data_IF_324392627117
#
_entry.id   IF_324392627117
#
_cell.length_a   1.000
_cell.length_b   1.000
_cell.length_c   1.000
_cell.angle_alpha   90.00
_cell.angle_beta   90.00
_cell.angle_gamma   90.00
#
_symmetry.space_group_name_H-M   'P 1'
#
loop_
_entity.id
_entity.type
_entity.pdbx_description
1 polymer ?
#
# COMPACT_ATOMS: atom_id res chain seq x y z
N UNK A 1 -0.85 17.90 -24.36
CA UNK A 1 -0.91 17.32 -22.98
C UNK A 1 -1.10 15.72 -23.10
N UNK A 2 0.27 14.79 -23.04
CA UNK A 2 0.47 13.80 -23.14
C UNK A 2 -0.91 12.74 -22.33
N UNK A 3 -2.17 12.42 -22.91
CA UNK A 3 -3.21 11.63 -21.57
C UNK A 3 -2.13 10.92 -20.98
N UNK A 4 -3.45 10.33 -19.48
CA UNK A 4 -2.67 9.23 -18.39
C UNK A 4 -2.34 7.91 -19.04
N UNK A 5 -1.51 7.49 -18.79
CA UNK A 5 -0.85 5.99 -18.98
C UNK A 5 -1.91 4.94 -18.09
N UNK A 6 -1.88 3.68 -18.68
CA UNK A 6 -3.00 2.70 -17.58
C UNK A 6 -2.23 2.79 -16.23
N UNK A 7 -0.57 2.79 -16.40
CA UNK A 7 -0.52 2.74 -14.76
C UNK A 7 -0.56 4.15 -14.08
N UNK A 8 -0.90 5.55 -14.70
CA UNK A 8 -1.35 6.45 -14.22
C UNK A 8 -2.69 6.41 -13.13
N UNK A 9 -3.44 5.96 -14.16
CA UNK A 9 -4.77 5.49 -14.05
C UNK A 9 -4.94 4.63 -13.06
N UNK A 10 -4.36 3.66 -13.06
CA UNK A 10 -4.44 2.50 -11.74
C UNK A 10 -4.12 3.11 -10.86
N UNK A 11 -3.09 3.60 -10.90
CA UNK A 11 -2.52 4.65 -9.76
C UNK A 11 -3.77 5.56 -8.86
N UNK A 12 -4.62 5.92 -9.71
CA UNK A 12 -5.53 7.20 -9.50
C UNK A 12 -7.04 6.48 -9.00
N UNK A 13 -6.98 5.22 -9.50
CA UNK A 13 -7.98 4.54 -9.26
C UNK A 13 -8.27 4.06 -8.02
N UNK A 14 -6.91 3.10 -7.98
CA UNK A 14 -6.88 2.62 -6.35
C UNK A 14 -6.38 3.82 -5.16
N UNK A 15 -5.80 5.18 -5.33
CA UNK A 15 -6.03 5.96 -4.69
C UNK A 15 -7.15 6.55 -4.50
N UNK A 16 -8.26 6.34 -5.20
CA UNK A 16 -9.79 6.96 -4.73
C UNK A 16 -10.31 5.75 -4.13
N UNK A 17 -10.05 4.52 -4.57
CA UNK A 17 -10.89 3.45 -3.86
C UNK A 17 -9.70 2.63 -2.68
N UNK A 18 -8.95 2.58 -2.36
CA UNK A 18 -8.18 2.29 -2.06
C UNK A 18 -7.54 2.84 -0.55
N UNK A 19 -7.35 4.14 -0.96
CA UNK A 19 -6.47 4.81 0.04
C UNK A 19 -7.54 6.24 0.40
N UNK A 20 -8.60 6.30 -0.13
CA UNK A 20 -9.30 7.69 0.71
C UNK A 20 -9.87 6.68 1.97
N UNK A 21 -10.29 5.79 1.99
CA UNK A 21 -11.03 4.93 2.90
C UNK A 21 -10.21 4.56 4.16
N UNK A 22 -8.62 4.74 3.81
CA UNK A 22 -7.18 4.53 4.51
C UNK A 22 -6.71 6.21 5.37
N UNK A 23 -7.84 6.76 4.73
CA UNK A 23 -7.89 8.41 5.55
C UNK A 23 -8.05 8.02 6.99
N UNK A 24 -6.69 8.65 8.17
CA UNK A 24 -6.98 8.10 9.35
C UNK A 24 -8.24 8.80 10.21
N UNK A 25 -8.69 6.90 10.52
CA UNK A 25 -9.49 7.61 11.82
C UNK A 25 -8.23 7.76 13.38
N UNK A 26 -8.62 8.76 13.74
CA UNK A 26 -8.12 8.59 14.86
C UNK A 26 -8.06 7.79 16.02
N UNK A 27 -6.94 7.09 16.08
CA UNK A 27 -6.07 5.90 16.64
C UNK A 27 -5.35 6.73 18.13
N UNK A 28 -6.79 7.24 18.79
CA UNK A 28 -6.30 8.31 19.96
C UNK A 28 -6.02 7.35 20.86
N UNK A 29 -4.79 7.29 21.88
CA UNK A 29 -4.44 6.61 22.89
C UNK A 29 -5.66 6.18 23.96
N UNK A 30 -6.51 5.35 24.35
CA UNK A 30 -8.33 5.22 24.75
C UNK A 30 -8.88 4.30 23.00
N UNK A 31 -8.74 4.22 22.20
CA UNK A 31 -9.66 4.09 20.75
C UNK A 31 -10.78 3.48 21.10
N UNK A 32 -11.15 3.38 19.41
CA UNK A 32 -12.91 3.72 19.17
C UNK A 32 -12.97 1.94 19.84
N UNK A 33 -14.67 2.18 20.23
CA UNK A 33 -15.44 0.72 20.16
C UNK A 33 -14.63 -0.28 18.78
N UNK A 34 -14.78 -1.61 19.45
CA UNK A 34 -14.48 -2.70 17.99
C UNK A 34 -15.35 -2.40 17.19
N UNK A 35 -16.82 -1.77 16.97
CA UNK A 35 -17.61 -1.88 16.06
C UNK A 35 -17.31 -0.46 15.24
N UNK A 36 -16.59 0.40 15.60
CA UNK A 36 -15.78 1.75 14.87
C UNK A 36 -14.75 1.50 13.64
N UNK A 37 -14.48 0.22 14.82
CA UNK A 37 -12.91 -0.67 14.33
C UNK A 37 -13.41 -1.56 12.79
N UNK A 38 -14.52 -2.28 12.93
CA UNK A 38 -15.39 -3.15 12.06
C UNK A 38 -16.03 -2.10 10.23
N UNK A 39 -16.45 -0.92 11.11
CA UNK A 39 -17.06 -0.21 10.40
C UNK A 39 -15.98 0.49 9.28
N UNK A 40 -15.12 0.56 9.79
CA UNK A 40 -13.64 0.96 8.80
C UNK A 40 -12.89 0.07 8.21
N UNK A 41 -13.99 0.00 7.31
CA UNK A 41 -13.48 -1.69 6.74
C UNK A 41 -11.90 -1.61 5.93
N UNK A 42 -11.36 -1.95 6.90
CA UNK A 42 -9.73 -2.22 6.71
C UNK A 42 -9.37 -3.49 5.38
N UNK A 43 -9.41 -2.68 4.02
CA UNK A 43 -9.33 -3.85 2.75
C UNK A 43 -8.11 -3.95 2.21
N UNK A 44 -7.28 -5.28 2.48
CA UNK A 44 -6.53 -5.35 1.13
C UNK A 44 -4.97 -5.40 3.01
N UNK A 45 -5.27 -5.57 4.09
CA UNK A 45 -4.24 -5.71 4.93
C UNK A 45 -3.75 -7.24 4.71
N UNK A 46 -2.59 -7.32 4.58
CA UNK A 46 -1.52 -8.37 4.66
C UNK A 46 -0.80 -7.92 5.67
N UNK A 47 -1.28 -9.31 6.83
CA UNK A 47 -0.21 -8.90 8.57
C UNK A 47 0.78 -10.05 8.37
N UNK A 48 1.53 -10.32 9.48
CA UNK A 48 2.89 -10.87 9.43
C UNK A 48 1.70 -12.12 9.86
N UNK A 49 3.11 -12.98 9.47
CA UNK A 49 2.35 -14.72 9.33
C UNK A 49 2.15 -14.56 10.85
N UNK A 50 3.62 -14.49 11.44
CA UNK A 50 2.98 -14.95 13.01
C UNK A 50 1.73 -14.61 13.52
N UNK A 51 1.37 -13.53 13.17
CA UNK A 51 0.03 -13.20 13.83
C UNK A 51 -1.18 -13.66 13.04
N UNK A 52 -0.97 -13.57 11.75
CA UNK A 52 -2.26 -14.20 10.65
C UNK A 52 -2.44 -15.49 11.15
N UNK A 53 -1.76 -16.28 11.40
CA UNK A 53 -1.74 -17.46 11.91
C UNK A 53 -2.71 -18.11 13.26
N UNK A 54 -2.57 -16.96 14.48
CA UNK A 54 -3.48 -16.89 15.60
C UNK A 54 -4.97 -16.32 15.67
N UNK A 55 -5.42 -15.79 14.66
CA UNK A 55 -6.41 -14.86 14.68
C UNK A 55 -7.50 -14.98 13.20
N UNK A 56 -6.90 -15.74 12.19
CA UNK A 56 -7.69 -16.16 10.78
C UNK A 56 -7.24 -14.64 10.28
N UNK A 57 -6.35 -13.70 10.50
CA UNK A 57 -6.41 -12.50 9.38
C UNK A 57 -5.28 -13.53 8.42
N UNK A 58 -4.86 -12.71 7.29
CA UNK A 58 -4.00 -13.08 6.11
C UNK A 58 -3.08 -12.65 6.10
N UNK A 59 -1.92 -12.97 5.72
CA UNK A 59 -0.71 -12.56 5.17
C UNK A 59 -0.20 -12.46 3.89
N UNK A 60 -1.11 -13.01 2.91
CA UNK A 60 -1.24 -13.05 1.14
C UNK A 60 -2.09 -12.61 0.91
N UNK A 61 -1.76 -11.96 -0.28
CA UNK A 61 -2.86 -12.22 -1.45
C UNK A 61 -2.60 -12.95 -2.94
N UNK A 62 -3.13 -13.27 -3.83
CA UNK A 62 -2.73 -13.58 -4.90
C UNK A 62 -3.77 -13.39 -5.81
N UNK A 63 -3.13 -13.23 -7.85
CA UNK A 63 -4.34 -13.04 -8.17
C UNK A 63 -3.72 -13.76 -9.65
N UNK A 64 -4.50 -14.36 -10.44
CA UNK A 64 -4.01 -15.16 -11.56
C UNK A 64 -4.79 -14.17 -12.84
N UNK A 65 -4.34 -13.87 -13.63
CA UNK A 65 -4.67 -12.97 -14.91
C UNK A 65 -4.23 -13.43 -16.12
N UNK A 66 -5.41 -13.61 -17.03
CA UNK A 66 -4.67 -13.94 -18.61
C UNK A 66 -3.78 -12.80 -19.21
N UNK A 67 -2.96 -13.21 -20.32
CA UNK A 67 -2.53 -12.22 -21.10
C UNK A 67 -2.19 -12.91 -23.04
N UNK A 68 -2.39 -11.99 -23.71
CA UNK A 68 -2.05 -12.62 -24.98
C UNK A 68 -1.31 -11.65 -25.43
N UNK A 69 0.35 -12.13 -25.94
CA UNK A 69 0.92 -11.53 -26.71
C UNK A 69 0.66 -11.45 -27.96
N UNK A 70 0.70 -10.04 -28.31
CA UNK A 70 0.10 -9.69 -29.71
C UNK A 70 1.62 -9.58 -30.97
N UNK A 71 1.64 -10.73 -31.75
CA UNK A 71 2.65 -10.42 -32.47
C UNK A 71 2.47 -9.14 -33.31
N UNK A 72 3.84 -8.66 -33.02
CA UNK A 72 4.33 -7.27 -34.28
C UNK A 72 3.98 -8.12 -35.31
N UNK A 73 3.65 -6.90 -36.17
CA UNK A 73 3.14 -7.43 -37.76
C UNK A 73 4.42 -7.98 -38.50
N UNK A 74 4.42 -9.35 -38.90
CA UNK A 74 5.30 -10.30 -39.23
C UNK A 74 5.44 -11.90 -38.94
N UNK A 75 5.52 -11.97 -37.29
CA UNK A 75 5.53 -12.92 -36.62
C UNK A 75 3.91 -14.27 -37.08
N UNK A 76 4.30 -15.58 -37.67
CA UNK A 76 3.49 -16.47 -37.81
C UNK A 76 2.55 -16.81 -36.48
N UNK A 77 1.70 -17.54 -36.70
CA UNK A 77 1.65 -18.64 -35.30
C UNK A 77 2.81 -19.29 -35.14
N UNK A 78 3.18 -20.09 -34.31
CA UNK A 78 3.75 -20.89 -34.21
C UNK A 78 4.79 -20.86 -33.53
N UNK A 79 5.66 -20.94 -31.91
CA UNK A 79 6.79 -21.77 -31.48
C UNK A 79 7.82 -21.39 -32.14
N UNK A 80 8.06 -20.29 -32.47
CA UNK A 80 9.94 -20.00 -32.73
C UNK A 80 10.44 -19.34 -31.81
N UNK A 81 11.57 -20.41 -31.73
CA UNK A 81 12.26 -20.87 -30.28
C UNK A 81 13.10 -19.16 -29.88
N UNK A 82 13.55 -18.19 -31.52
CA UNK A 82 14.54 -17.24 -31.86
C UNK A 82 13.17 -15.91 -31.49
N UNK A 83 12.63 -16.34 -31.24
CA UNK A 83 11.46 -15.26 -30.78
C UNK A 83 11.42 -14.37 -29.36
N UNK A 84 12.05 -15.50 -28.54
CA UNK A 84 11.65 -15.47 -27.20
C UNK A 84 12.89 -13.76 -26.23
N UNK A 85 13.18 -13.19 -27.40
CA UNK A 85 13.70 -11.36 -27.19
C UNK A 85 12.28 -10.80 -27.59
N UNK A 86 11.09 -11.16 -28.10
CA UNK A 86 10.39 -10.18 -28.18
C UNK A 86 9.31 -10.74 -27.32
N UNK A 87 9.54 -11.10 -26.23
CA UNK A 87 8.08 -11.17 -25.02
C UNK A 87 8.58 -10.21 -23.74
N UNK A 88 9.43 -8.83 -24.31
CA UNK A 88 9.51 -8.01 -23.54
C UNK A 88 9.74 -8.42 -21.80
N UNK A 89 8.97 -7.42 -21.12
CA UNK A 89 9.08 -7.11 -19.15
C UNK A 89 7.84 -7.33 -19.24
N UNK A 90 7.37 -8.17 -17.82
CA UNK A 90 6.03 -7.56 -16.90
C UNK A 90 7.20 -6.45 -16.27
N UNK A 91 6.50 -5.64 -15.84
CA UNK A 91 6.35 -4.25 -14.32
C UNK A 91 5.34 -4.84 -13.92
N UNK A 92 6.11 -5.38 -12.69
CA UNK A 92 4.88 -5.58 -11.47
C UNK A 92 5.14 -4.46 -10.50
N UNK A 93 4.10 -3.48 -10.40
CA UNK A 93 4.46 -2.16 -9.03
C UNK A 93 3.63 -2.58 -8.28
N UNK A 94 4.54 -3.09 -6.98
CA UNK A 94 3.72 -3.13 -5.46
C UNK A 94 3.09 -2.08 -4.55
N UNK A 95 2.03 -1.82 -4.06
CA UNK A 95 1.42 -0.56 -3.69
C UNK A 95 0.62 -1.21 -2.15
N UNK A 96 1.31 -0.45 -1.46
CA UNK A 96 0.89 -0.35 -0.25
C UNK A 96 0.50 0.71 0.80
N UNK A 97 0.26 0.80 2.33
CA UNK A 97 0.48 1.75 3.29
C UNK A 97 1.05 1.28 4.23
N UNK A 98 2.03 1.98 4.53
CA UNK A 98 2.55 1.25 6.15
C UNK A 98 1.88 2.75 7.39
N UNK A 99 2.20 2.38 8.32
CA UNK A 99 1.81 2.80 9.39
C UNK A 99 2.68 3.67 9.88
N UNK A 100 2.54 4.51 10.66
CA UNK A 100 3.72 5.76 10.77
C UNK A 100 2.99 6.50 12.09
N UNK A 101 4.27 6.53 13.39
CA UNK A 101 3.89 7.16 14.84
C UNK A 101 3.66 8.32 14.23
N UNK A 102 3.13 9.15 14.97
CA UNK A 102 3.72 11.11 14.47
C UNK A 102 3.07 10.96 16.17
N UNK A 103 4.41 11.22 16.60
CA UNK A 103 4.39 11.50 18.46
C UNK A 103 4.84 13.62 18.08
N UNK A 104 4.05 13.78 19.08
CA UNK A 104 4.39 15.63 19.03
C UNK A 104 5.43 15.64 20.65
N UNK A 105 6.38 16.23 20.19
CA UNK A 105 7.31 17.18 22.08
C UNK A 105 7.13 17.89 22.12
N UNK A 106 7.07 17.88 23.28
CA UNK A 106 7.14 19.96 24.13
C UNK A 106 8.61 20.13 24.93
N UNK A 107 9.02 21.34 24.63
CA UNK A 107 10.52 21.26 25.56
C UNK A 107 9.91 22.00 27.32
N UNK A 108 10.29 21.35 27.83
CA UNK A 108 10.41 21.76 29.22
C UNK A 108 11.43 21.87 30.13
N UNK A 109 11.50 22.38 31.02
CA UNK A 109 12.37 23.20 32.02
C UNK A 109 12.95 21.70 32.60
N UNK A 110 14.37 20.99 31.68
CA UNK A 110 14.89 19.34 31.94
C UNK A 110 15.11 18.83 31.01
N UNK A 111 14.52 19.08 29.29
CA UNK A 111 14.48 18.59 28.08
C UNK A 111 13.17 18.41 27.38
N UNK A 112 13.53 17.54 26.29
CA UNK A 112 12.26 17.55 25.63
C UNK A 112 11.23 15.95 26.12
N UNK A 113 9.82 16.58 26.70
CA UNK A 113 9.06 14.96 26.67
C UNK A 113 7.91 14.95 25.54
N UNK A 114 7.19 13.71 25.26
CA UNK A 114 6.90 13.53 24.16
C UNK A 114 4.99 14.02 25.20
N UNK A 115 3.79 14.73 24.11
CA UNK A 115 2.99 15.07 24.71
C UNK A 115 1.77 14.94 23.46
N UNK A 116 0.57 14.70 23.94
CA UNK A 116 -1.07 14.42 22.99
C UNK A 116 -0.91 15.49 22.16
N UNK A 117 -0.35 16.39 22.92
CA UNK A 117 -1.01 17.62 21.73
C UNK A 117 0.51 19.38 21.91
N UNK A 118 0.64 20.05 21.14
CA UNK A 118 1.61 21.31 20.95
C UNK A 118 1.20 22.25 20.31
N UNK A 119 0.36 23.24 20.97
CA UNK A 119 0.16 24.66 20.11
C UNK A 119 1.36 25.43 19.41
N UNK A 120 1.42 25.79 18.20
CA UNK A 120 2.50 26.47 17.98
C UNK A 120 1.59 27.63 17.24
N UNK A 121 2.52 28.59 16.34
CA UNK A 121 2.10 29.72 15.70
C UNK A 121 0.83 29.26 14.17
N UNK A 122 0.75 28.06 13.56
CA UNK A 122 0.28 27.58 13.16
C UNK A 122 -1.04 26.54 13.15
N UNK A 123 -0.93 26.34 14.56
CA UNK A 123 -1.96 25.88 15.01
C UNK A 123 -1.76 24.07 16.11
N UNK A 124 -2.58 23.76 16.05
CA UNK A 124 -2.52 22.66 17.45
C UNK A 124 -2.14 21.54 16.63
N UNK A 125 -0.72 20.81 16.68
CA UNK A 125 -0.58 19.65 16.70
C UNK A 125 -0.27 18.65 17.26
N UNK A 126 -1.02 17.41 17.29
CA UNK A 126 -1.37 16.22 18.05
C UNK A 126 -0.83 15.20 17.39
N UNK A 127 -0.37 14.33 18.69
CA UNK A 127 -0.19 12.58 18.60
C UNK A 127 -0.66 11.97 18.03
N UNK A 128 -0.72 11.07 16.84
CA UNK A 128 -1.76 10.30 16.21
C UNK A 128 -1.11 9.66 15.80
N UNK A 129 -1.61 8.52 14.70
CA UNK A 129 -1.07 7.34 14.08
C UNK A 129 -2.03 7.79 12.71
N UNK A 130 -0.63 7.85 11.66
CA UNK A 130 -1.02 7.80 10.03
C UNK A 130 -0.45 6.99 9.09
N UNK A 131 -0.95 6.60 7.86
CA UNK A 131 -0.24 5.69 6.62
C UNK A 131 0.47 6.70 6.04
N UNK A 132 1.36 6.12 5.46
CA UNK A 132 1.97 6.54 4.52
C UNK A 132 1.87 5.43 3.22
N UNK A 133 1.88 5.64 1.68
CA UNK A 133 1.87 5.22 0.91
C UNK A 133 3.60 4.43 0.45
N UNK A 134 3.75 3.38 0.00
CA UNK A 134 4.71 2.81 -0.43
C UNK A 134 4.34 1.83 -1.33
N UNK A 135 5.24 2.51 -2.32
CA UNK A 135 5.55 1.66 -4.05
C UNK A 135 7.12 1.03 -4.34
N UNK A 136 7.38 0.13 -4.83
CA UNK A 136 7.92 -0.39 -5.62
C UNK A 136 8.26 -1.17 -6.66
N UNK A 137 8.74 -0.92 -7.56
CA UNK A 137 8.68 -1.38 -9.10
C UNK A 137 9.51 -2.35 -9.29
N UNK A 138 9.01 -3.60 -9.75
CA UNK A 138 9.88 -5.08 -10.29
C UNK A 138 9.73 -5.39 -11.37
N UNK A 139 10.82 -5.43 -12.19
CA UNK A 139 10.61 -5.46 -13.63
C UNK A 139 11.41 -6.91 -13.81
N UNK A 140 10.23 -7.81 -14.66
CA UNK A 140 10.85 -9.40 -14.76
C UNK A 140 10.52 -9.41 -16.79
N UNK A 141 11.67 -10.21 -16.83
CA UNK A 141 11.89 -10.81 -18.34
C UNK A 141 10.48 -11.42 -18.72
N UNK A 142 9.91 -11.36 -19.63
CA UNK A 142 8.73 -12.38 -19.69
C UNK A 142 9.30 -13.96 -20.30
N UNK A 143 10.66 -13.89 -20.35
CA UNK A 143 11.58 -15.29 -20.73
C UNK A 143 11.74 -15.94 -19.59
N UNK A 144 12.10 -14.89 -18.25
CA UNK A 144 12.14 -15.90 -16.85
C UNK A 144 11.32 -16.24 -16.21
N UNK A 145 9.76 -15.71 -16.51
CA UNK A 145 8.85 -16.27 -15.86
C UNK A 145 7.97 -17.17 -16.98
N UNK A 146 8.09 -17.53 -18.63
CA UNK A 146 6.91 -18.36 -18.91
C UNK A 146 8.22 -19.48 -19.19
N UNK A 147 8.06 -20.85 -19.45
CA UNK A 147 8.50 -21.93 -19.25
C UNK A 147 8.51 -21.68 -21.00
N UNK A 148 9.58 -23.44 -21.80
CA UNK A 148 9.63 -23.12 -22.70
C UNK A 148 7.64 -23.89 -23.25
N UNK A 149 7.38 -23.31 -24.44
CA UNK A 149 6.01 -24.04 -24.62
C UNK A 149 6.24 -25.12 -25.14
N UNK A 150 5.23 -25.64 -25.08
CA UNK A 150 4.97 -27.40 -24.86
C UNK A 150 5.50 -28.49 -23.86
N UNK A 151 6.09 -27.90 -22.72
CA UNK A 151 6.01 -28.37 -21.49
C UNK A 151 4.99 -29.11 -20.80
N UNK A 152 5.03 -30.40 -20.96
CA UNK A 152 3.97 -30.49 -19.97
C UNK A 152 3.54 -30.72 -18.17
N UNK A 153 4.89 -30.40 -18.19
CA UNK A 153 5.22 -30.17 -16.43
C UNK A 153 4.30 -29.58 -15.33
N UNK A 154 4.45 -29.32 -14.41
CA UNK A 154 3.05 -28.46 -13.28
C UNK A 154 3.73 -27.32 -13.55
N UNK A 155 2.66 -25.88 -12.90
CA UNK A 155 2.80 -24.57 -13.24
C UNK A 155 4.69 -24.05 -12.93
N UNK A 156 5.18 -23.38 -13.85
CA UNK A 156 6.37 -23.03 -13.48
C UNK A 156 7.02 -22.46 -12.29
N UNK A 157 8.12 -23.51 -11.83
CA UNK A 157 8.49 -22.69 -10.29
C UNK A 157 8.07 -20.98 -9.84
N UNK A 158 7.66 -20.66 -9.04
CA UNK A 158 7.01 -19.06 -8.63
C UNK A 158 8.66 -18.83 -8.66
N UNK A 159 8.76 -17.32 -9.12
CA UNK A 159 10.05 -16.61 -8.82
C UNK A 159 10.02 -15.92 -7.81
N UNK A 160 10.41 -15.86 -6.86
CA UNK A 160 10.27 -15.32 -5.39
C UNK A 160 11.43 -13.99 -5.81
N UNK A 161 10.59 -12.83 -5.67
CA UNK A 161 11.50 -11.58 -5.55
C UNK A 161 11.00 -10.62 -4.26
N UNK A 162 12.24 -11.00 -3.42
CA UNK A 162 11.87 -9.92 -1.57
C UNK A 162 11.84 -8.54 -2.49
N UNK A 163 11.31 -7.96 -1.15
CA UNK A 163 10.58 -6.71 -1.03
C UNK A 163 10.79 -5.96 0.26
N UNK A 164 11.64 -4.79 0.14
CA UNK A 164 11.89 -4.41 1.77
C UNK A 164 11.43 -2.98 1.86
N UNK A 165 10.36 -2.64 2.79
CA UNK A 165 10.63 -0.95 3.23
C UNK A 165 11.16 -0.83 4.25
N UNK A 166 11.71 -0.21 4.04
CA UNK A 166 13.23 0.50 5.33
C UNK A 166 12.28 0.70 6.76
N UNK A 167 13.16 0.63 7.59
CA UNK A 167 12.30 1.42 8.93
C UNK A 167 13.14 2.87 8.96
N UNK A 168 12.07 3.67 9.14
CA UNK A 168 13.01 5.05 9.01
C UNK A 168 12.07 5.94 10.18
N UNK A 169 13.03 7.40 10.88
CA UNK A 169 12.39 8.56 11.17
C UNK A 169 12.74 9.63 10.87
N UNK A 170 11.73 10.43 10.72
CA UNK A 170 11.62 12.10 10.38
C UNK A 170 11.22 13.02 11.67
N UNK A 171 12.00 13.73 11.67
CA UNK A 171 12.13 14.74 12.76
C UNK A 171 11.44 16.20 12.21
N UNK A 172 10.39 16.71 12.03
CA UNK A 172 10.10 18.18 11.88
C UNK A 172 10.49 19.29 13.29
N UNK A 173 11.03 19.94 12.85
CA UNK A 173 11.18 20.91 13.95
C UNK A 173 10.12 22.09 14.02
N UNK A 174 9.26 22.70 14.90
CA UNK A 174 7.97 23.39 14.59
C UNK A 174 8.79 24.88 15.27
N UNK A 175 8.39 25.82 14.34
CA UNK A 175 9.14 27.18 13.90
C UNK A 175 9.73 27.34 15.29
N UNK A 176 10.96 28.38 15.63
CA UNK A 176 11.28 28.77 16.62
C UNK A 176 10.59 30.09 16.70
N UNK A 177 9.83 30.98 18.05
CA UNK A 177 9.36 31.84 18.36
C UNK A 177 9.99 33.39 17.28
N UNK A 178 9.75 34.05 16.93
CA UNK A 178 9.52 35.57 16.12
C UNK A 178 10.69 36.21 17.27
N UNK A 179 12.20 36.34 16.88
CA UNK A 179 12.99 37.18 17.54
C UNK A 179 12.27 38.38 18.01
N UNK A 180 12.19 38.81 19.41
CA UNK A 180 12.07 40.15 20.22
C UNK A 180 12.37 40.77 19.35
N UNK A 181 11.56 41.98 19.24
CA UNK A 181 11.94 43.13 18.43
C UNK A 181 12.97 44.19 18.99
N UNK A 182 13.93 44.62 18.11
CA UNK A 182 15.24 45.32 18.87
C UNK A 182 15.07 46.34 20.36
N UNK A 183 15.82 46.52 20.89
CA UNK A 183 15.68 47.02 21.75
C UNK A 183 15.55 48.91 21.67
N UNK A 184 14.34 49.46 21.69
CA UNK A 184 14.74 50.72 20.16
C UNK A 184 13.42 51.45 20.37
N UNK A 185 11.99 50.70 20.68
CA UNK A 185 10.79 50.97 20.61
C UNK A 185 10.81 52.67 21.84
N UNK A 186 10.51 53.72 21.54
CA UNK A 186 9.99 54.68 22.53
C UNK A 186 9.33 54.81 23.53
N UNK A 187 9.43 54.55 24.63
CA UNK A 187 8.47 54.71 25.90
C UNK A 187 7.60 55.56 25.74
N UNK A 188 5.68 55.31 25.86
CA UNK A 188 4.94 56.79 26.17
C UNK A 188 4.79 56.10 27.48
N UNK A 189 4.65 57.23 28.43
CA UNK A 189 3.79 57.33 29.72
C UNK A 189 2.26 57.39 29.04
N UNK A 190 1.76 56.35 29.55
CA UNK A 190 0.41 56.71 29.74
C UNK A 190 -0.70 55.63 29.66
N UNK A 191 -0.68 54.38 30.05
CA UNK A 191 -1.49 53.15 30.24
C UNK A 191 -1.02 52.43 31.96
N UNK A 192 -2.53 52.40 32.64
CA UNK A 192 -2.02 52.06 34.22
C UNK A 192 -1.59 50.52 33.72
N UNK A 193 -0.63 50.11 34.69
CA UNK A 193 0.25 49.48 35.28
C UNK A 193 -0.75 47.78 36.10
N UNK A 194 -1.84 47.26 34.80
CA UNK A 194 -2.15 45.74 35.27
C UNK A 194 -0.95 45.09 35.31
N UNK A 195 -0.37 44.52 36.71
CA UNK A 195 0.38 43.35 36.53
C UNK A 195 -0.27 41.91 36.40
N UNK A 196 0.08 41.82 34.99
CA UNK A 196 0.78 40.43 34.52
C UNK A 196 1.96 39.76 35.29
N UNK A 197 1.00 38.95 36.27
CA UNK A 197 2.45 38.20 36.70
C UNK A 197 2.65 37.30 35.04
N UNK A 198 4.29 38.06 34.99
CA UNK A 198 4.70 37.40 33.58
C UNK A 198 5.74 36.12 34.10
N UNK A 199 4.37 35.05 34.01
CA UNK A 199 5.12 33.64 33.59
C UNK A 199 5.60 33.72 32.57
N UNK A 200 6.87 33.93 32.43
CA UNK A 200 7.59 33.47 31.12
C UNK A 200 7.31 32.52 30.54
N UNK A 201 6.37 32.78 29.37
CA UNK A 201 5.62 31.85 28.28
C UNK A 201 7.21 31.02 27.69
N UNK A 202 7.42 30.28 28.19
CA UNK A 202 8.97 29.76 27.60
C UNK A 202 8.60 29.12 26.64
N UNK A 203 8.70 29.57 25.29
CA UNK A 203 8.36 29.43 23.91
C UNK A 203 8.36 27.66 23.88
N UNK A 204 7.22 27.06 23.73
CA UNK A 204 7.34 25.67 23.43
C UNK A 204 8.19 24.97 22.08
N UNK A 205 9.38 25.07 21.91
CA UNK A 205 9.96 24.22 20.94
C UNK A 205 9.60 23.07 20.56
N UNK A 206 8.27 22.87 19.98
CA UNK A 206 7.71 21.71 19.94
C UNK A 206 8.58 20.65 18.56
N UNK A 207 8.61 19.73 18.43
CA UNK A 207 8.89 18.51 17.22
C UNK A 207 8.32 17.71 17.28
N UNK A 208 7.93 17.23 15.87
CA UNK A 208 7.33 16.50 15.71
C UNK A 208 7.86 15.47 15.05
N UNK A 209 7.57 14.22 15.45
CA UNK A 209 8.83 12.76 15.15
C UNK A 209 7.93 11.98 14.39
N UNK A 210 8.04 11.58 13.19
CA UNK A 210 7.02 10.58 12.39
C UNK A 210 8.28 9.40 12.57
N UNK A 211 7.53 8.31 12.61
CA UNK A 211 8.34 6.66 12.95
C UNK A 211 7.92 6.06 11.94
N UNK A 212 8.19 4.54 11.26
CA UNK A 212 7.62 3.65 10.95
C UNK A 212 9.07 2.58 10.99
N UNK A 213 8.45 1.45 11.26
CA UNK A 213 8.86 0.00 11.20
C UNK A 213 9.08 -0.54 9.84
N UNK A 214 10.59 -1.12 10.04
CA UNK A 214 10.40 -2.07 8.63
C UNK A 214 9.23 -2.89 8.14
N UNK A 215 9.02 -2.87 6.68
CA UNK A 215 8.43 -4.22 6.10
C UNK A 215 8.91 -4.98 5.07
N UNK A 216 9.10 -6.22 5.03
CA UNK A 216 9.71 -7.43 4.62
C UNK A 216 8.31 -7.95 3.94
N UNK A 217 8.34 -8.30 2.49
CA UNK A 217 7.56 -9.18 1.26
C UNK A 217 8.59 -9.65 0.73
N UNK A 218 7.05 -10.55 0.03
CA UNK A 218 7.81 -11.10 -1.03
C UNK A 218 6.86 -11.37 -1.99
N UNK A 219 7.16 -10.82 -3.49
CA UNK A 219 6.60 -10.88 -5.09
C UNK A 219 6.99 -12.51 -5.23
N UNK A 220 5.85 -13.33 -5.65
CA UNK A 220 6.06 -14.60 -6.32
C UNK A 220 5.32 -14.36 -7.46
N UNK A 221 5.87 -14.62 -8.72
CA UNK A 221 5.36 -14.44 -9.85
C UNK A 221 5.80 -15.79 -10.70
N UNK A 222 4.90 -16.22 -11.67
CA UNK A 222 5.23 -17.59 -12.70
C UNK A 222 4.41 -16.82 -13.61
N UNK A 223 4.39 -17.51 -14.62
CA UNK A 223 3.61 -17.13 -16.16
C UNK A 223 3.42 -19.16 -17.09
N UNK A 224 2.50 -19.03 -17.47
CA UNK A 224 2.55 -20.57 -18.11
C UNK A 224 1.88 -20.35 -19.14
N UNK A 225 2.39 -20.76 -20.48
CA UNK A 225 1.14 -20.76 -21.76
C UNK A 225 0.20 -21.68 -21.46
N UNK A 226 -0.86 -21.48 -22.08
CA UNK A 226 -2.11 -22.28 -22.19
C UNK A 226 -1.99 -22.73 -23.86
N UNK A 227 -2.94 -24.16 -23.87
CA UNK A 227 -3.19 -24.54 -24.59
C UNK A 227 -4.06 -24.36 -25.49
N UNK A 228 -3.92 -24.39 -26.75
CA UNK A 228 -4.30 -23.15 -28.04
C UNK A 228 -3.88 -23.20 -29.01
N UNK A 229 -4.66 -22.02 -29.97
CA UNK A 229 -4.35 -21.70 -30.91
C UNK A 229 -3.73 -19.98 -31.27
N UNK A 230 -3.90 -19.90 -29.92
CA UNK A 230 -3.61 -18.09 -29.73
C UNK A 230 -2.43 -18.33 -28.54
N UNK A 231 -1.38 -17.04 -28.73
CA UNK A 231 -0.31 -16.90 -28.30
C UNK A 231 -0.36 -16.56 -26.93
N UNK A 232 -1.28 -17.09 -25.73
CA UNK A 232 -1.92 -16.75 -24.49
C UNK A 232 -0.99 -17.44 -23.51
N UNK A 233 -0.95 -16.74 -22.15
CA UNK A 233 -0.39 -17.33 -20.77
C UNK A 233 -1.23 -17.17 -20.02
N UNK A 234 -1.23 -17.62 -18.37
CA UNK A 234 -1.69 -17.24 -17.61
C UNK A 234 -0.40 -16.62 -16.40
N UNK A 235 -0.78 -15.65 -16.34
CA UNK A 235 0.38 -14.71 -14.85
C UNK A 235 -0.35 -15.37 -13.67
N UNK A 236 0.56 -16.08 -12.66
CA UNK A 236 0.49 -15.89 -11.38
C UNK A 236 1.02 -14.67 -10.83
N UNK A 237 0.44 -14.15 -9.68
CA UNK A 237 1.19 -13.13 -8.92
C UNK A 237 0.73 -12.93 -7.67
N UNK A 238 1.34 -13.32 -6.32
CA UNK A 238 1.44 -13.55 -5.25
C UNK A 238 2.43 -12.31 -4.46
N UNK A 239 1.61 -11.91 -3.52
CA UNK A 239 2.23 -10.80 -2.73
C UNK A 239 2.21 -11.15 -1.34
N UNK A 240 2.91 -12.20 -0.57
CA UNK A 240 3.36 -12.23 0.61
C UNK A 240 4.15 -11.33 1.93
N UNK A 241 3.38 -10.85 2.52
CA UNK A 241 3.97 -9.91 3.66
C UNK A 241 4.47 -10.93 4.89
N UNK A 242 6.27 -11.25 5.19
CA UNK A 242 7.01 -11.94 5.51
C UNK A 242 7.78 -10.85 6.60
N UNK A 243 7.34 -9.97 7.17
CA UNK A 243 7.55 -8.81 8.22
C UNK A 243 7.71 -9.50 9.65
N UNK A 244 8.83 -9.95 10.58
CA UNK A 244 8.92 -10.61 11.46
C UNK A 244 8.33 -10.10 12.81
N UNK A 245 7.43 -10.94 13.23
CA UNK A 245 6.51 -10.35 14.33
C UNK A 245 6.31 -11.16 15.25
N UNK A 246 6.22 -10.85 16.73
CA UNK A 246 6.22 -11.99 17.92
C UNK A 246 5.26 -11.28 18.49
N UNK A 247 3.90 -11.63 19.49
CA UNK A 247 3.28 -11.79 20.47
C UNK A 247 3.67 -10.86 21.54
N UNK A 248 3.58 -10.03 22.27
CA UNK A 248 4.17 -9.37 23.56
C UNK A 248 4.22 -10.71 24.51
N UNK A 249 4.69 -10.45 25.81
CA UNK A 249 4.75 -11.63 26.45
C UNK A 249 3.09 -11.22 27.43
N UNK A 250 2.81 -12.74 26.52
CA UNK A 250 1.28 -12.99 27.69
C UNK A 250 1.33 -12.96 29.24
N UNK A 251 0.87 -12.62 29.82
CA UNK A 251 0.53 -12.50 30.98
C UNK A 251 -0.25 -13.96 31.27
N UNK A 252 0.72 -14.87 31.75
CA UNK A 252 0.99 -16.43 32.55
C UNK A 252 0.29 -17.57 32.00
N UNK A 253 0.40 -17.30 30.51
CA UNK A 253 0.27 -18.26 29.19
C UNK A 253 -0.61 -18.92 29.12
N UNK A 254 -1.50 -19.40 30.09
CA UNK A 254 -2.10 -20.03 30.80
C UNK A 254 -3.89 -19.67 30.53
N UNK A 255 -4.08 -18.55 29.96
CA UNK A 255 -5.41 -18.01 29.94
C UNK A 255 -5.27 -17.10 28.66
N UNK A 256 -6.46 -17.61 27.52
CA UNK A 256 -6.86 -16.88 26.40
C UNK A 256 -6.63 -15.27 26.85
N UNK A 257 -6.07 -14.30 25.76
CA UNK A 257 -5.98 -13.73 25.53
C UNK A 257 -7.35 -12.39 25.63
N UNK A 258 -7.59 -12.08 26.77
CA UNK A 258 -8.55 -10.87 26.80
C UNK A 258 -9.20 -9.77 25.60
N UNK A 259 -9.65 -9.42 25.26
CA UNK A 259 -10.24 -8.31 24.44
C UNK A 259 -9.25 -7.19 24.37
N UNK A 260 -9.01 -6.61 25.24
CA UNK A 260 -7.78 -5.34 25.42
C UNK A 260 -6.47 -5.73 25.12
N UNK A 261 -6.35 -7.09 25.33
CA UNK A 261 -4.58 -7.69 24.51
C UNK A 261 -4.64 -8.20 23.22
N UNK A 262 -5.89 -8.69 22.66
CA UNK A 262 -6.02 -9.22 21.36
C UNK A 262 -5.88 -7.90 20.63
N UNK A 263 -6.65 -6.68 21.21
CA UNK A 263 -6.74 -5.25 20.40
C UNK A 263 -5.37 -4.77 19.99
N UNK A 264 -4.18 -4.85 21.78
CA UNK A 264 -3.40 -4.44 21.57
C UNK A 264 -2.63 -5.20 20.50
N UNK A 265 -2.54 -6.38 20.61
CA UNK A 265 -1.52 -7.42 19.96
C UNK A 265 -1.59 -6.71 18.28
N UNK A 266 -3.26 -6.71 17.87
CA UNK A 266 -3.47 -6.38 16.56
C UNK A 266 -2.62 -4.71 15.75
N UNK A 267 -2.62 -4.27 17.16
CA UNK A 267 -2.88 -2.86 16.79
C UNK A 267 -0.62 -2.44 16.31
N UNK A 268 -0.23 -3.48 17.27
CA UNK A 268 1.23 -3.99 16.96
C UNK A 268 1.57 -4.74 15.92
N UNK A 269 0.59 -5.56 15.30
CA UNK A 269 0.74 -6.25 13.98
C UNK A 269 0.14 -5.38 12.68
N UNK A 270 -0.32 -4.20 13.03
CA UNK A 270 -0.51 -3.85 11.99
C UNK A 270 0.63 -2.39 11.43
N UNK A 271 1.62 -2.17 12.79
CA UNK A 271 2.67 -1.51 12.58
C UNK A 271 3.79 -2.68 11.27
N UNK A 272 3.31 -3.72 11.43
CA UNK A 272 4.36 -4.97 10.23
C UNK A 272 3.27 -5.03 9.45
N UNK A 273 2.50 -4.29 9.48
CA UNK A 273 1.32 -5.02 8.14
C UNK A 273 1.47 -4.38 7.00
N UNK A 274 1.42 -4.65 5.60
CA UNK A 274 0.93 -3.89 4.45
C UNK A 274 -0.26 -3.60 4.41
N UNK A 275 -0.91 -2.28 4.35
CA UNK A 275 -2.39 -2.08 4.62
C UNK A 275 -2.81 -1.55 2.90
N UNK A 276 -4.20 -1.50 2.95
CA UNK A 276 -4.32 -1.52 0.71
C UNK A 276 -3.20 -2.06 0.35
N UNK A 277 -2.79 -3.48 0.21
CA UNK A 277 -1.90 -3.96 -0.49
C UNK A 277 -2.47 -4.19 -1.63
N UNK A 278 -1.94 -3.77 -2.90
CA UNK A 278 -2.72 -3.88 -4.61
C UNK A 278 -1.16 -3.93 -5.09
N UNK A 279 -1.74 -4.95 -6.33
CA UNK A 279 -0.27 -4.92 -7.64
C UNK A 279 -1.18 -3.85 -9.06
N UNK A 280 -0.32 -3.83 -9.56
CA UNK A 280 -0.63 -2.81 -11.16
C UNK A 280 0.63 -3.55 -12.08
N UNK A 281 -0.31 -4.50 -12.75
CA UNK A 281 1.19 -5.12 -14.01
C UNK A 281 1.10 -4.74 -14.96
N UNK A 282 2.12 -4.80 -15.54
CA UNK A 282 1.77 -3.82 -16.89
C UNK A 282 2.72 -4.23 -18.07
N UNK A 283 2.21 -5.01 -19.04
CA UNK A 283 2.83 -5.85 -19.96
C UNK A 283 2.90 -5.10 -21.70
N UNK A 284 3.98 -4.32 -21.89
CA UNK A 284 3.78 -3.36 -23.13
C UNK A 284 4.28 -4.76 -24.38
N UNK A 285 3.39 -4.71 -25.18
CA UNK A 285 3.28 -5.40 -26.31
C UNK A 285 2.77 -7.16 -26.18
N UNK A 286 1.63 -6.78 -25.00
CA UNK A 286 0.45 -7.82 -24.33
C UNK A 286 -0.40 -7.31 -24.09
N UNK A 287 -1.79 -7.78 -24.25
CA UNK A 287 -2.76 -7.82 -23.76
C UNK A 287 -3.32 -8.71 -22.92
N UNK A 288 -3.76 -7.91 -21.69
CA UNK A 288 -4.34 -8.84 -20.66
C UNK A 288 -6.14 -8.85 -21.02
N UNK A 289 -6.60 -10.09 -20.99
CA UNK A 289 -7.84 -10.35 -21.06
C UNK A 289 -8.62 -9.92 -20.00
N UNK A 290 -10.21 -9.51 -20.12
CA UNK A 290 -11.00 -9.48 -19.10
C UNK A 290 -11.40 -11.05 -18.69
N UNK A 291 -11.70 -11.05 -17.14
CA UNK A 291 -12.18 -12.32 -16.50
C UNK A 291 -13.75 -12.10 -16.23
N UNK A 292 -14.35 -11.01 -16.22
CA UNK A 292 -16.09 -11.05 -16.51
C UNK A 292 -15.70 -10.37 -17.36
N UNK A 293 -15.97 -10.04 -18.74
CA UNK A 293 -16.00 -10.13 -20.06
C UNK A 293 -14.99 -11.06 -21.39
N UNK A 294 -14.69 -12.42 -21.19
CA UNK A 294 -13.88 -13.00 -21.33
C UNK A 294 -14.23 -13.26 -23.28
N UNK A 295 -13.17 -13.22 -24.41
CA UNK A 295 -13.84 -13.26 -25.74
C UNK A 295 -13.83 -15.10 -25.12
N UNK A 296 -15.05 -15.64 -26.50
CA UNK A 296 -15.54 -16.71 -25.91
C UNK A 296 -14.51 -18.29 -26.24
N UNK A 297 -13.49 -18.04 -26.71
CA UNK A 297 -12.65 -19.17 -26.45
C UNK A 297 -11.52 -19.30 -25.11
N UNK A 298 -11.61 -17.85 -24.46
CA UNK A 298 -11.03 -17.84 -23.10
C UNK A 298 -11.91 -18.36 -21.89
N UNK A 299 -13.45 -18.48 -22.06
CA UNK A 299 -14.32 -18.21 -21.17
C UNK A 299 -13.83 -19.80 -19.84
N UNK A 300 -13.45 -21.07 -20.72
CA UNK A 300 -12.96 -21.86 -19.96
C UNK A 300 -11.30 -21.66 -18.70
N UNK A 301 -10.47 -21.06 -19.74
CA UNK A 301 -9.29 -20.12 -19.09
C UNK A 301 -9.60 -19.63 -17.75
N UNK A 302 -10.58 -18.46 -18.41
CA UNK A 302 -10.90 -17.51 -17.20
C UNK A 302 -11.83 -18.56 -15.92
N UNK A 303 -12.57 -19.23 -16.32
CA UNK A 303 -12.73 -20.04 -14.98
C UNK A 303 -12.07 -20.40 -14.39
N UNK A 304 -10.98 -20.96 -14.70
CA UNK A 304 -9.95 -21.67 -14.00
C UNK A 304 -9.52 -20.57 -13.35
N UNK A 305 -9.64 -19.36 -13.34
CA UNK A 305 -8.43 -18.48 -13.03
C UNK A 305 -9.28 -18.53 -11.25
N UNK A 306 -7.88 -18.32 -10.57
CA UNK A 306 -8.24 -18.57 -8.94
C UNK A 306 -7.57 -16.89 -8.43
N UNK A 307 -9.11 -16.29 -7.89
CA UNK A 307 -8.12 -14.97 -7.05
C UNK A 307 -8.28 -14.68 -5.87
N UNK A 308 -7.42 -14.67 -4.63
CA UNK A 308 -7.84 -14.15 -3.56
C UNK A 308 -6.97 -12.89 -2.66
N UNK A 309 -8.20 -12.15 -2.06
CA UNK A 309 -7.95 -10.73 -1.67
C UNK A 309 -7.14 -9.82 -3.03
N UNK A 310 -7.26 -10.09 -3.95
CA UNK A 310 -6.27 -9.56 -5.55
C UNK A 310 -7.53 -9.72 -6.46
N UNK A 311 -8.57 -9.20 -6.76
CA UNK A 311 -9.21 -9.47 -7.90
C UNK A 311 -8.52 -8.43 -9.23
N UNK A 312 -7.99 -8.87 -10.04
CA UNK A 312 -7.71 -8.05 -11.28
C UNK A 312 -8.77 -7.42 -12.26
N UNK A 313 -8.55 -6.17 -12.46
CA UNK A 313 -9.30 -5.45 -13.80
C UNK A 313 -8.23 -5.10 -14.32
N UNK A 314 -9.21 -4.73 -15.46
CA UNK A 314 -8.12 -3.92 -17.18
C UNK A 314 -8.11 -2.95 -16.15
N UNK A 315 -7.24 -1.79 -16.86
CA UNK A 315 -7.03 -0.49 -16.80
C UNK A 315 -6.26 -0.48 -18.11
N UNK A 316 -7.40 1.29 -18.73
CA UNK A 316 -6.78 1.48 -19.86
C UNK A 316 -6.08 2.82 -19.79
N UNK A 317 -5.46 3.33 -20.49
CA UNK A 317 -4.95 4.96 -20.44
C UNK A 317 -5.92 5.77 -21.16
N UNK A 318 -5.50 7.11 -21.15
CA UNK A 318 -6.96 7.93 -21.34
C UNK A 318 -6.79 7.84 -23.44
N UNK A 319 -6.45 7.40 -24.02
CA UNK A 319 -6.24 6.77 -25.35
C UNK A 319 -6.98 6.08 -25.83
N UNK A 320 -7.50 4.75 -24.66
CA UNK A 320 -7.89 3.60 -24.39
C UNK A 320 -7.61 2.71 -25.51
N UNK A 321 -6.61 2.57 -25.93
CA UNK A 321 -5.61 1.95 -27.33
C UNK A 321 -5.41 0.18 -26.86
N UNK A 322 -4.88 0.19 -25.61
CA UNK A 322 -4.21 -1.06 -25.28
C UNK A 322 -4.77 -1.43 -23.57
N UNK A 323 -5.25 -2.51 -23.28
CA UNK A 323 -5.03 -3.32 -22.34
C UNK A 323 -4.17 -3.80 -21.86
N UNK A 324 -3.06 -3.05 -21.83
CA UNK A 324 -1.79 -3.56 -21.33
C UNK A 324 -1.72 -3.88 -19.83
N UNK A 325 -2.51 -3.08 -19.37
CA UNK A 325 -2.30 -2.68 -17.68
C UNK A 325 -3.43 -3.42 -16.84
N UNK A 326 -3.15 -4.37 -15.76
CA UNK A 326 -4.19 -4.63 -14.66
C UNK A 326 -4.04 -4.36 -12.96
N UNK A 327 -4.68 -3.53 -12.54
CA UNK A 327 -4.86 -3.54 -11.53
C UNK A 327 -5.77 -4.53 -10.89
N UNK A 328 -4.54 -5.12 -9.98
CA UNK A 328 -5.43 -6.38 -8.99
C UNK A 328 -5.50 -5.85 -7.49
N UNK A 329 -6.86 -5.75 -7.25
CA UNK A 329 -6.77 -5.33 -6.25
C UNK A 329 -7.88 -5.69 -5.17
N UNK A 330 -7.73 -5.45 -3.75
CA UNK A 330 -8.26 -6.00 -2.93
C UNK A 330 -9.93 -6.01 -2.64
N UNK A 331 -10.30 -5.35 -3.47
CA UNK A 331 -11.74 -5.07 -3.73
C UNK A 331 -12.53 -5.77 -5.24
N UNK A 332 -14.03 -6.25 -5.34
CA UNK A 332 -14.14 -6.47 -6.46
C UNK A 332 -14.58 -4.95 -7.40
N UNK A 333 -13.92 -5.03 -8.43
CA UNK A 333 -14.43 -3.60 -9.41
C UNK A 333 -14.35 -4.05 -10.83
N UNK A 334 -15.17 -3.93 -11.69
CA UNK A 334 -15.46 -3.84 -13.05
C UNK A 334 -14.49 -3.31 -13.31
N UNK A 335 -14.11 -4.03 -15.12
CA UNK A 335 -13.06 -3.68 -15.99
C UNK A 335 -13.15 -2.13 -16.20
N UNK A 336 -12.04 -1.05 -16.08
CA UNK A 336 -12.37 -0.15 -16.85
C UNK A 336 -12.85 1.04 -15.70
N UNK A 337 -12.26 0.57 -14.46
CA UNK A 337 -12.86 1.58 -13.00
C UNK A 337 -12.74 3.04 -13.50
N UNK A 338 -13.41 3.39 -13.49
CA UNK A 338 -13.11 5.18 -13.24
C UNK A 338 -12.80 6.03 -11.82
N UNK A 339 -11.71 6.59 -11.86
CA UNK A 339 -11.59 7.39 -10.70
C UNK A 339 -12.70 8.30 -10.48
N UNK A 340 -13.59 7.90 -9.58
CA UNK A 340 -14.82 9.09 -9.27
C UNK A 340 -14.39 9.74 -7.50
N UNK A 341 -13.99 10.96 -7.49
CA UNK A 341 -13.31 11.70 -6.11
C UNK A 341 -15.02 11.35 -5.62
N UNK A 342 -15.03 10.96 -4.57
CA UNK A 342 -15.91 11.14 -3.16
C UNK A 342 -17.40 10.26 -3.18
N UNK A 343 -16.87 8.69 -4.01
CA UNK A 343 -18.07 7.48 -3.39
C UNK A 343 -17.66 7.24 -2.20
N UNK A 344 -17.68 7.78 -0.66
CA UNK A 344 -18.24 7.15 0.16
C UNK A 344 -19.55 7.97 0.80
N UNK A 345 -20.38 7.20 1.02
CA UNK A 345 -21.39 7.45 1.46
C UNK A 345 -21.18 7.02 3.24
#
# INVERSE_FOLDING_TARGET
>A
MSGRTGVETARAVADAVLYEGYQPFPYLSGGPTQEAREACGQVGVLAPPAFAAGVGEHSSCHAECLFEHEPGRGAGLVTDVDHQADLGVLRVRVRFRRLVDRSVWAGRRGGLAPVDAVRDPHGELRAWRESAPCEQDVLVPLTDLLGTPGDPDPDPAPRTIPLVAPAGREVLLTATPFAAPPPGGAWHPGAASQSSSAGEALVASGRVVRAWHRLDAELCLSARWLPGPFRVARLYAELRNTSPWSPGPTTDGLAAPGATERAAARDEALRRSLLAAHLVLYAPGWRFLSLTDPPWWAVTFTACCHNERAWPVLVSGDDHCHDDTVLAAPVVLTDHPRATPGVVR
#
